data_IF_408780678951
#
_entry.id   IF_408780678951
#
_cell.length_a   1.000
_cell.length_b   1.000
_cell.length_c   1.000
_cell.angle_alpha   90.00
_cell.angle_beta   90.00
_cell.angle_gamma   90.00
#
_symmetry.space_group_name_H-M   'P 1'
#
loop_
_entity.id
_entity.type
_entity.pdbx_description
1 polymer ?
#
# COMPACT_ATOMS: atom_id res chain seq x y z
N UNK A 1 -7.19 -0.01 -10.33
CA UNK A 1 -8.35 -0.14 -9.78
C UNK A 1 -8.85 0.97 -10.04
N UNK A 2 -10.37 0.24 -10.27
CA UNK A 2 -11.27 0.97 -10.62
C UNK A 2 -12.27 1.53 -9.32
N UNK A 3 -13.00 3.09 -9.87
CA UNK A 3 -13.76 3.92 -8.50
C UNK A 3 -14.18 2.41 -7.48
N UNK A 4 -15.05 1.71 -7.20
CA UNK A 4 -16.15 1.23 -6.89
C UNK A 4 -14.77 0.13 -5.94
N UNK A 5 -13.91 -0.08 -6.56
CA UNK A 5 -12.75 -0.84 -5.29
C UNK A 5 -12.04 0.08 -5.01
N UNK A 6 -11.79 1.14 -5.16
CA UNK A 6 -10.94 2.22 -4.80
C UNK A 6 -12.26 2.44 -3.50
N UNK A 7 -13.08 2.95 -3.43
CA UNK A 7 -14.61 3.24 -2.59
C UNK A 7 -14.29 2.14 -1.56
N UNK A 8 -14.38 1.13 -2.02
CA UNK A 8 -14.36 -0.37 -0.94
C UNK A 8 -13.05 -0.01 -0.12
N UNK A 9 -11.79 0.11 -0.60
CA UNK A 9 -10.35 0.07 -0.06
C UNK A 9 -10.74 1.21 1.19
N UNK A 10 -11.32 2.42 0.56
CA UNK A 10 -11.21 3.20 1.26
C UNK A 10 -12.13 3.52 2.74
N UNK A 11 -13.06 2.46 2.34
CA UNK A 11 -14.02 2.08 3.34
C UNK A 11 -13.65 1.27 4.41
N UNK A 12 -12.82 -0.10 4.03
CA UNK A 12 -11.88 -0.81 4.87
C UNK A 12 -10.71 0.25 5.91
N UNK A 13 -10.42 1.09 5.11
CA UNK A 13 -9.16 2.18 5.84
C UNK A 13 -9.51 2.99 6.79
N UNK A 14 -11.02 3.35 6.89
CA UNK A 14 -11.56 4.19 7.40
C UNK A 14 -11.47 3.83 9.26
N UNK A 15 -11.12 2.32 9.69
CA UNK A 15 -11.82 1.60 10.73
C UNK A 15 -10.00 1.56 11.21
N UNK A 16 -9.89 2.57 12.49
CA UNK A 16 -8.54 2.13 12.93
C UNK A 16 -8.26 0.68 13.51
N UNK A 17 -9.08 0.23 14.06
CA UNK A 17 -8.67 -1.81 14.12
C UNK A 17 -8.57 -2.41 12.96
N UNK A 18 -9.14 -2.02 11.62
CA UNK A 18 -8.49 -2.85 10.20
C UNK A 18 -7.31 -2.10 10.08
N UNK A 19 -7.26 -0.89 10.24
CA UNK A 19 -5.42 -0.19 9.59
C UNK A 19 -4.18 -1.17 10.85
N UNK A 20 -4.96 -1.40 12.08
CA UNK A 20 -4.17 -2.22 13.07
C UNK A 20 -3.36 -3.54 13.02
N UNK A 21 -4.89 -4.38 12.35
CA UNK A 21 -4.72 -5.94 11.82
C UNK A 21 -3.93 -5.75 10.21
N UNK A 22 -4.20 -4.94 9.48
CA UNK A 22 -3.34 -4.81 7.71
C UNK A 22 -2.05 -4.36 8.23
N UNK A 23 -1.55 -3.46 9.13
CA UNK A 23 -0.06 -3.20 9.70
C UNK A 23 0.57 -4.27 10.39
N UNK A 24 -0.21 -5.23 10.72
CA UNK A 24 0.41 -6.80 11.29
C UNK A 24 0.55 -7.73 10.30
N UNK A 25 -0.52 -7.92 9.06
CA UNK A 25 -0.20 -8.72 8.01
C UNK A 25 0.32 -7.82 7.41
N UNK A 26 0.51 -7.21 7.25
CA UNK A 26 2.12 -6.66 6.50
C UNK A 26 3.79 -7.23 6.60
N UNK A 27 3.56 -7.76 7.95
CA UNK A 27 4.80 -8.34 8.25
C UNK A 27 5.02 -9.45 8.32
N UNK A 28 3.81 -10.19 8.28
CA UNK A 28 3.82 -12.11 7.96
C UNK A 28 2.25 -12.53 8.15
N UNK A 29 1.96 -13.48 7.36
CA UNK A 29 0.71 -14.19 7.72
C UNK A 29 0.13 -14.67 9.06
N UNK A 30 -0.51 -14.21 9.24
CA UNK A 30 -0.95 -14.90 11.16
C UNK A 30 -2.68 -15.09 11.34
N UNK A 31 -3.03 -16.16 12.19
CA UNK A 31 -4.42 -16.70 12.67
C UNK A 31 -5.21 -15.21 13.31
N UNK A 32 -6.69 -15.61 13.09
CA UNK A 32 -7.38 -14.78 14.11
C UNK A 32 -7.34 -14.40 15.15
N UNK A 33 -6.97 -16.19 15.92
CA UNK A 33 -6.69 -16.05 17.67
C UNK A 33 -5.51 -14.96 17.80
N UNK A 34 -4.40 -15.34 17.09
CA UNK A 34 -3.05 -14.78 17.35
C UNK A 34 -3.37 -12.77 17.19
N UNK A 35 -3.96 -12.97 16.24
CA UNK A 35 -4.39 -11.37 15.65
C UNK A 35 -4.73 -10.55 17.13
N UNK A 36 -5.84 -11.40 17.71
CA UNK A 36 -6.55 -11.08 18.99
C UNK A 36 -6.21 -10.64 20.10
N UNK A 37 -5.25 -11.81 20.38
CA UNK A 37 -4.15 -11.36 21.77
C UNK A 37 -3.19 -10.15 21.57
N UNK A 38 -2.53 -10.54 20.02
CA UNK A 38 -0.93 -9.52 19.55
C UNK A 38 -1.68 -7.42 20.09
N UNK A 39 -3.23 -7.63 19.26
CA UNK A 39 -3.67 -6.69 19.15
C UNK A 39 -4.60 -6.03 20.40
N UNK A 40 -4.81 -7.23 21.65
CA UNK A 40 -5.60 -6.71 22.49
C UNK A 40 -7.38 -6.73 22.24
N UNK A 41 -7.53 -7.43 21.30
CA UNK A 41 -8.82 -7.93 20.90
C UNK A 41 -9.39 -8.49 20.88
N UNK A 42 -10.84 -9.08 21.00
CA UNK A 42 -11.89 -10.23 20.79
C UNK A 42 -11.66 -10.74 19.97
N UNK A 43 -11.47 -11.88 19.78
CA UNK A 43 -11.71 -13.08 18.41
C UNK A 43 -12.91 -12.36 17.78
N UNK A 44 -14.25 -12.73 18.42
CA UNK A 44 -15.31 -12.55 17.34
C UNK A 44 -15.13 -10.83 16.93
N UNK A 45 -14.51 -9.92 16.90
CA UNK A 45 -14.63 -8.80 16.37
C UNK A 45 -13.40 -8.54 15.23
N UNK A 46 -12.08 -9.46 15.71
CA UNK A 46 -11.12 -9.28 14.90
C UNK A 46 -11.35 -10.77 13.42
N UNK A 47 -12.46 -11.51 14.14
CA UNK A 47 -13.09 -12.21 12.47
C UNK A 47 -13.77 -11.88 12.26
N UNK A 48 -14.60 -10.59 12.62
CA UNK A 48 -15.61 -9.50 12.38
C UNK A 48 -14.64 -8.55 11.02
N UNK A 49 -13.95 -8.10 11.32
CA UNK A 49 -12.77 -7.27 10.58
C UNK A 49 -12.46 -8.07 9.19
N UNK A 50 -11.46 -9.30 9.91
CA UNK A 50 -11.02 -9.91 8.83
C UNK A 50 -11.82 -10.52 7.62
N UNK A 51 -13.38 -10.45 8.12
CA UNK A 51 -13.99 -10.92 6.95
C UNK A 51 -14.77 -9.74 5.88
N UNK A 52 -14.85 -8.75 6.88
CA UNK A 52 -15.48 -7.39 6.11
C UNK A 52 -13.67 -6.73 4.70
N UNK A 53 -12.67 -7.55 5.39
CA UNK A 53 -11.41 -6.90 4.43
C UNK A 53 -11.25 -8.14 3.64
N UNK A 54 -11.63 -9.36 3.71
CA UNK A 54 -11.37 -10.58 2.93
C UNK A 54 -12.83 -10.25 1.78
N UNK A 55 -14.08 -9.64 2.35
CA UNK A 55 -14.73 -9.05 0.94
C UNK A 55 -14.56 -8.36 -0.11
N UNK A 56 -13.59 -7.42 0.63
CA UNK A 56 -12.98 -6.31 -0.21
C UNK A 56 -11.95 -6.57 -0.87
N UNK A 57 -11.67 -7.74 -1.03
CA UNK A 57 -10.16 -8.43 -1.71
C UNK A 57 -8.93 -7.59 -1.27
N UNK A 58 -8.59 -7.56 -0.07
CA UNK A 58 -7.67 -7.01 0.87
C UNK A 58 -7.00 -7.93 1.18
N UNK A 59 -7.65 -9.05 1.94
CA UNK A 59 -6.80 -10.25 2.90
C UNK A 59 -7.49 -11.71 2.22
N UNK A 60 -6.35 -12.51 2.09
CA UNK A 60 -6.87 -13.78 1.88
C UNK A 60 -6.56 -14.77 2.96
N UNK A 61 -7.44 -16.26 2.81
CA UNK A 61 -7.31 -16.74 3.45
C UNK A 61 -7.03 -18.51 2.98
N UNK A 62 -5.89 -19.18 3.81
CA UNK A 62 -5.49 -20.23 3.24
C UNK A 62 -6.15 -21.04 4.62
N UNK A 63 -6.77 -22.02 4.56
CA UNK A 63 -7.30 -23.19 5.35
C UNK A 63 -5.84 -24.33 5.79
N UNK A 64 -5.52 -24.12 7.30
CA UNK A 64 -4.18 -25.09 6.99
C UNK A 64 -4.53 -26.14 8.09
N UNK A 65 -4.25 -27.48 7.86
CA UNK A 65 -5.10 -28.32 8.76
C UNK A 65 -3.84 -28.44 10.33
N UNK A 66 -4.91 -28.47 11.46
CA UNK A 66 -4.11 -28.45 12.65
C UNK A 66 -4.14 -30.21 13.20
N UNK A 67 -2.98 -30.24 13.47
CA UNK A 67 -2.67 -31.65 13.78
C UNK A 67 -3.40 -32.44 15.33
N UNK A 68 -4.15 -31.54 16.42
CA UNK A 68 -4.86 -31.59 17.14
C UNK A 68 -6.24 -31.12 17.41
N UNK A 69 -6.31 -30.45 16.16
CA UNK A 69 -7.84 -29.17 16.25
C UNK A 69 -8.57 -29.79 14.81
N UNK A 70 -9.80 -28.14 14.69
CA UNK A 70 -10.05 -28.13 13.21
C UNK A 70 -9.08 -27.36 12.85
N UNK A 71 -9.82 -27.42 10.92
CA UNK A 71 -9.19 -26.77 10.79
C UNK A 71 -8.88 -24.89 10.84
N UNK A 72 -7.47 -24.80 10.93
CA UNK A 72 -7.44 -22.90 11.10
C UNK A 72 -7.18 -22.44 9.72
N UNK A 73 -7.66 -20.83 9.81
CA UNK A 73 -7.78 -19.70 9.08
C UNK A 73 -6.31 -19.24 9.21
N UNK A 74 -5.31 -19.35 8.60
CA UNK A 74 -4.29 -18.55 8.49
C UNK A 74 -4.72 -17.36 7.50
N UNK A 75 -4.54 -16.31 7.89
CA UNK A 75 -4.93 -14.45 6.95
C UNK A 75 -3.32 -14.17 6.45
N UNK A 76 -3.22 -13.35 5.08
CA UNK A 76 -2.49 -12.72 4.87
C UNK A 76 -3.03 -11.45 3.77
N UNK A 77 -2.28 -10.78 3.58
CA UNK A 77 -2.66 -9.35 2.76
C UNK A 77 -2.67 -10.38 1.20
N UNK A 78 -3.61 -9.62 0.41
CA UNK A 78 -3.86 -10.54 -0.94
C UNK A 78 -2.60 -9.77 -1.93
N UNK A 79 -2.87 -8.58 -1.98
CA UNK A 79 -2.08 -7.89 -2.88
C UNK A 79 -1.34 -6.14 -1.79
N UNK A 80 -0.45 -5.88 -2.58
CA UNK A 80 -0.07 -4.51 -1.93
C UNK A 80 -0.87 -3.31 -2.90
N UNK A 81 -1.11 -2.39 -2.28
CA UNK A 81 -1.63 -1.05 -2.63
C UNK A 81 -1.74 0.31 -2.47
N UNK A 82 -1.43 1.34 -2.94
CA UNK A 82 -1.33 2.58 -2.82
C UNK A 82 -2.40 3.51 -2.94
N UNK A 83 -2.57 4.05 -2.10
CA UNK A 83 -3.74 4.83 -2.11
C UNK A 83 -3.28 6.77 -2.31
N UNK A 84 -3.64 7.70 -3.02
CA UNK A 84 -3.28 8.80 -3.07
C UNK A 84 -4.63 9.57 -2.75
N UNK A 85 -4.90 10.84 -2.34
CA UNK A 85 -5.83 11.71 -2.64
C UNK A 85 -5.41 12.92 -1.92
N UNK A 86 -5.77 13.69 -3.32
CA UNK A 86 -4.66 15.05 -3.16
C UNK A 86 -5.97 16.19 -3.35
N UNK A 87 -6.30 17.27 -2.44
CA UNK A 87 -7.51 17.65 -2.21
C UNK A 87 -7.22 19.54 -2.08
N UNK A 88 -7.38 20.29 -2.86
CA UNK A 88 -7.65 21.93 -2.40
C UNK A 88 -8.49 22.66 -3.21
N UNK A 89 -8.00 23.87 -2.82
CA UNK A 89 -9.19 24.42 -4.00
C UNK A 89 -8.52 24.31 -5.56
N UNK A 90 -10.01 24.33 -6.53
CA UNK A 90 -10.23 23.33 -7.96
C UNK A 90 -8.95 22.56 -7.48
N UNK A 91 -8.87 21.12 -7.00
CA UNK A 91 -8.41 19.87 -6.83
C UNK A 91 -8.74 19.39 -6.04
N UNK A 92 -8.89 17.89 -6.68
CA UNK A 92 -9.33 16.80 -6.33
C UNK A 92 -9.21 15.57 -7.08
N UNK A 93 -8.03 14.49 -6.99
CA UNK A 93 -7.36 13.39 -7.28
C UNK A 93 -7.40 12.59 -6.06
N UNK A 94 -8.17 11.40 -6.59
CA UNK A 94 -8.20 10.20 -5.85
C UNK A 94 -8.11 9.14 -6.73
N UNK A 95 -6.99 8.19 -6.38
CA UNK A 95 -5.83 7.27 -6.74
C UNK A 95 -5.46 6.36 -6.16
N UNK A 96 -5.90 4.69 -6.68
CA UNK A 96 -5.67 3.77 -6.01
C UNK A 96 -4.90 2.77 -7.21
N UNK A 97 -3.78 1.99 -6.62
CA UNK A 97 -2.51 1.15 -7.59
C UNK A 97 -2.44 0.23 -7.06
N UNK A 98 -2.93 -1.02 -7.82
CA UNK A 98 -2.17 -2.13 -6.98
C UNK A 98 -0.70 -2.48 -7.30
N UNK A 99 -0.13 -2.66 -6.43
CA UNK A 99 1.51 -3.72 -6.89
C UNK A 99 1.60 -4.34 -6.16
N UNK A 100 2.40 -5.54 -6.73
CA UNK A 100 2.87 -7.00 -6.16
C UNK A 100 4.41 -6.25 -5.98
N UNK A 101 4.65 -7.57 -5.09
CA UNK A 101 6.41 -7.77 -4.68
C UNK A 101 7.31 -8.13 -5.85
N UNK A 102 6.80 -8.83 -7.05
CA UNK A 102 7.55 -9.46 -8.17
C UNK A 102 7.44 -8.06 -8.82
N UNK A 103 9.12 -7.96 -9.13
CA UNK A 103 9.61 -6.40 -10.59
C UNK A 103 8.55 -6.84 -11.47
N UNK A 104 7.94 -5.80 -12.12
CA UNK A 104 7.49 -5.90 -13.34
C UNK A 104 8.37 -6.17 -14.33
N UNK A 105 7.96 -6.11 -15.51
CA UNK A 105 8.92 -5.87 -17.03
C UNK A 105 8.51 -4.63 -17.42
N UNK A 106 7.96 -3.51 -16.82
CA UNK A 106 7.81 -2.29 -17.40
C UNK A 106 9.30 -1.74 -17.75
N UNK A 107 8.86 -0.65 -18.29
CA UNK A 107 9.87 0.13 -18.17
C UNK A 107 10.15 1.05 -17.01
N UNK A 108 11.16 0.53 -16.74
CA UNK A 108 11.99 1.54 -15.27
C UNK A 108 12.84 1.57 -15.96
N UNK A 109 13.31 3.42 -15.19
CA UNK A 109 14.20 4.15 -15.00
C UNK A 109 15.48 3.66 -14.65
N UNK A 110 16.64 3.68 -15.22
CA UNK A 110 17.96 3.48 -15.20
C UNK A 110 18.50 2.98 -13.65
N UNK A 111 17.68 4.19 -12.31
CA UNK A 111 18.37 4.17 -11.45
C UNK A 111 16.92 3.12 -10.39
N UNK A 112 16.18 3.11 -10.57
CA UNK A 112 14.87 1.67 -10.46
C UNK A 112 15.85 0.66 -10.50
N UNK A 113 16.38 0.46 -12.01
CA UNK A 113 17.03 -0.94 -12.58
C UNK A 113 18.50 -1.46 -11.74
N UNK A 114 19.31 -0.33 -11.02
CA UNK A 114 19.96 -0.40 -10.10
C UNK A 114 19.65 -1.08 -9.05
N UNK A 115 19.10 -0.09 -8.42
CA UNK A 115 18.14 -0.71 -6.78
C UNK A 115 17.97 -2.16 -7.26
N UNK A 116 17.16 -2.49 -8.16
CA UNK A 116 16.18 -3.94 -8.51
C UNK A 116 17.84 -4.74 -8.37
N UNK A 117 18.54 -4.79 -9.05
CA UNK A 117 20.37 -5.64 -9.11
C UNK A 117 20.59 -5.64 -7.99
N UNK A 118 20.97 -4.39 -7.19
CA UNK A 118 21.51 -4.39 -5.67
C UNK A 118 20.43 -5.13 -4.45
N UNK A 119 18.96 -5.52 -4.53
CA UNK A 119 18.67 -5.99 -4.07
C UNK A 119 18.85 -7.32 -4.61
N UNK A 120 18.89 -7.90 -5.66
CA UNK A 120 19.01 -9.12 -6.37
C UNK A 120 20.04 -9.32 -6.00
N UNK A 121 21.31 -9.11 -6.24
CA UNK A 121 22.58 -9.43 -5.51
C UNK A 121 22.63 -9.71 -4.27
N UNK A 122 21.99 -8.94 -3.34
CA UNK A 122 21.92 -9.34 -1.86
C UNK A 122 20.95 -10.71 -1.58
N UNK A 123 20.17 -10.93 -2.22
CA UNK A 123 19.61 -12.12 -2.04
C UNK A 123 19.90 -13.13 -2.53
N UNK A 124 20.92 -13.02 -3.47
CA UNK A 124 21.75 -14.33 -3.98
C UNK A 124 23.43 -14.63 -2.90
N UNK A 125 23.15 -13.97 -1.96
CA UNK A 125 24.72 -13.77 -1.08
C UNK A 125 24.73 -15.49 -0.50
N UNK A 126 25.22 -15.83 0.07
CA UNK A 126 25.19 -16.73 0.71
C UNK A 126 25.86 -16.03 2.70
N UNK A 127 26.14 -15.27 2.85
CA UNK A 127 26.50 -14.67 4.27
C UNK A 127 25.07 -14.37 4.64
N UNK A 128 24.58 -14.36 5.68
CA UNK A 128 23.85 -13.98 6.13
C UNK A 128 23.68 -12.24 6.66
N UNK A 129 24.82 -12.75 7.62
CA UNK A 129 24.73 -10.93 7.56
C UNK A 129 25.52 -9.80 7.28
N UNK A 130 26.00 -10.19 5.83
CA UNK A 130 26.13 -9.42 4.64
C UNK A 130 24.86 -8.93 4.24
N UNK A 131 24.13 -10.26 3.78
CA UNK A 131 22.79 -9.73 3.02
C UNK A 131 22.02 -9.05 3.88
N UNK A 132 21.96 -8.97 5.07
CA UNK A 132 21.06 -8.14 5.67
C UNK A 132 21.61 -6.87 5.32
N UNK A 133 22.82 -6.40 6.33
CA UNK A 133 23.45 -5.49 5.96
C UNK A 133 22.87 -4.75 4.74
N UNK A 134 23.45 -5.45 3.35
CA UNK A 134 22.87 -5.20 1.95
C UNK A 134 21.60 -4.66 1.94
N UNK A 135 20.57 -5.52 2.45
CA UNK A 135 19.26 -5.51 2.20
C UNK A 135 18.57 -3.93 2.81
N UNK A 136 18.83 -3.71 4.19
CA UNK A 136 19.00 -2.50 5.28
C UNK A 136 19.31 -1.47 3.85
N UNK A 137 21.01 -1.39 3.81
CA UNK A 137 21.07 -0.27 2.85
C UNK A 137 20.11 0.31 1.51
N UNK A 138 20.18 -1.32 0.72
CA UNK A 138 19.48 -1.01 -0.52
C UNK A 138 17.45 -0.55 -0.07
N UNK A 139 16.88 -0.51 1.09
CA UNK A 139 15.87 -0.35 1.52
C UNK A 139 16.42 1.53 2.06
N UNK A 140 17.56 1.71 2.62
CA UNK A 140 17.29 3.00 3.19
C UNK A 140 17.60 3.96 1.68
N UNK A 141 18.13 3.43 0.68
CA UNK A 141 18.04 3.58 -0.76
C UNK A 141 16.72 4.04 -1.49
N UNK A 142 15.56 2.95 -1.38
CA UNK A 142 14.97 2.80 -2.26
C UNK A 142 13.46 3.87 -1.61
N UNK A 143 13.52 3.45 -0.15
CA UNK A 143 12.69 5.06 0.76
C UNK A 143 13.33 6.36 0.29
N UNK A 144 14.63 6.74 0.51
CA UNK A 144 15.29 7.73 0.17
C UNK A 144 14.56 8.26 -1.50
N UNK A 145 15.02 7.07 -2.60
CA UNK A 145 14.18 7.88 -3.79
C UNK A 145 12.61 8.13 -3.84
N UNK A 146 11.62 7.11 -3.10
CA UNK A 146 10.65 7.56 -2.66
C UNK A 146 9.92 8.64 -2.28
N UNK A 147 10.71 9.22 -1.17
CA UNK A 147 10.49 10.67 -0.55
C UNK A 147 10.70 12.06 -1.66
N UNK A 148 12.07 11.37 -2.46
CA UNK A 148 11.95 12.61 -3.83
C UNK A 148 11.27 12.61 -4.69
N UNK A 149 10.73 11.33 -5.11
CA UNK A 149 9.73 11.20 -5.78
C UNK A 149 7.91 11.85 -5.52
N UNK A 150 7.88 11.97 -4.04
CA UNK A 150 6.70 12.64 -3.56
C UNK A 150 6.60 14.09 -3.80
N UNK A 151 8.21 14.35 -3.14
CA UNK A 151 8.14 15.79 -3.29
C UNK A 151 8.17 16.44 -4.88
N UNK A 152 8.84 15.78 -5.54
CA UNK A 152 8.61 16.19 -6.84
C UNK A 152 7.15 15.91 -7.63
N UNK A 153 6.53 15.25 -7.45
CA UNK A 153 5.05 15.08 -7.15
C UNK A 153 3.78 16.13 -6.31
N UNK A 154 4.73 16.47 -5.17
CA UNK A 154 3.79 17.39 -4.58
C UNK A 154 3.86 18.70 -5.33
N UNK A 155 4.99 19.39 -5.42
CA UNK A 155 5.64 20.34 -6.57
C UNK A 155 5.16 20.91 -7.70
N UNK A 156 4.59 19.45 -8.45
CA UNK A 156 3.96 19.54 -9.55
C UNK A 156 2.61 19.58 -9.58
N UNK A 157 2.20 19.21 -8.43
CA UNK A 157 0.70 19.41 -7.85
C UNK A 157 0.16 20.58 -7.91
N UNK A 158 1.24 21.58 -6.63
CA UNK A 158 1.29 23.05 -7.02
C UNK A 158 1.51 23.92 -8.22
N UNK A 159 1.68 23.62 -9.10
CA UNK A 159 1.81 24.07 -10.36
C UNK A 159 0.19 23.88 -11.10
N UNK A 160 0.15 22.43 -11.37
CA UNK A 160 -1.07 22.40 -11.65
C UNK A 160 -2.71 22.72 -11.17
N UNK A 161 -2.20 23.35 -10.01
CA UNK A 161 -3.27 23.90 -9.06
C UNK A 161 -3.24 25.37 -9.37
N UNK A 162 -2.05 26.56 -9.71
CA UNK A 162 -1.70 27.56 -10.10
C UNK A 162 -2.70 27.33 -11.60
N UNK A 163 -2.70 26.57 -12.71
CA UNK A 163 -2.61 26.82 -13.56
C UNK A 163 -4.39 26.30 -13.69
N UNK A 164 -4.76 25.54 -12.89
CA UNK A 164 -6.23 25.50 -13.18
C UNK A 164 -6.97 26.89 -12.24
N UNK A 165 -6.28 27.60 -11.62
CA UNK A 165 -6.74 28.75 -10.78
C UNK A 165 -6.56 29.69 -12.06
N UNK A 166 -5.81 29.86 -12.37
CA UNK A 166 -5.92 31.02 -13.46
C UNK A 166 -6.74 30.84 -14.70
N UNK A 167 -6.75 29.55 -15.00
CA UNK A 167 -7.99 28.89 -16.36
C UNK A 167 -8.99 29.18 -15.73
N UNK A 168 -9.89 29.12 -14.39
CA UNK A 168 -10.75 29.82 -14.05
C UNK A 168 -11.12 30.84 -14.16
N UNK A 169 -10.03 31.53 -13.66
CA UNK A 169 -10.30 33.16 -13.76
C UNK A 169 -10.42 33.71 -15.52
N UNK A 170 -9.89 33.13 -16.07
CA UNK A 170 -9.97 33.32 -17.50
C UNK A 170 -10.59 33.24 -17.96
N UNK A 171 -11.66 31.73 -18.08
CA UNK A 171 -13.14 31.31 -17.92
C UNK A 171 -14.19 32.09 -17.73
N UNK A 172 -13.99 32.66 -16.37
CA UNK A 172 -15.04 33.76 -15.83
C UNK A 172 -15.65 34.93 -16.01
N UNK A 173 -14.37 35.26 -16.75
CA UNK A 173 -14.51 36.63 -17.57
C UNK A 173 -15.03 36.80 -19.28
N UNK A 174 -14.60 35.28 -19.29
CA UNK A 174 -15.80 35.19 -21.15
C UNK A 174 -17.22 35.40 -20.88
N UNK A 175 -17.35 34.25 -19.87
CA UNK A 175 -18.78 33.95 -19.03
C UNK A 175 -19.82 35.27 -19.15
N UNK A 176 -19.03 36.51 -18.77
CA UNK A 176 -19.71 37.80 -18.36
C UNK A 176 -19.67 38.75 -19.84
N UNK A 177 -19.50 38.60 -20.83
CA UNK A 177 -19.36 38.89 -22.04
C UNK A 177 -20.55 38.88 -23.12
#
# INVERSE_FOLDING_TARGET
MDKQELDSVLQVMENPVRRKIIKRLSQEPAYALQLSKELGLGQPLVAKHLAAMENAGLVKTVSEDSPNGPRRKLYSLAKGISISMDFGPNLFIARGMAFEAKPGKEKTSQEVSQLRHKVQHAIEGNDESKKLSLLSEALDDVDSMIDEIEQERLELLGVRNLAMREASMVASKFDEL
#
